data_IF_889463912595
#
_entry.id   IF_889463912595
#
_cell.length_a   1.000
_cell.length_b   1.000
_cell.length_c   1.000
_cell.angle_alpha   90.00
_cell.angle_beta   90.00
_cell.angle_gamma   90.00
#
_symmetry.space_group_name_H-M   'P 1'
#
loop_
_entity.id
_entity.type
_entity.pdbx_description
1 polymer ?
#
# COMPACT_ATOMS: atom_id res chain seq x y z
N UNK A 1 -50.30 18.22 -67.87
CA UNK A 1 -49.43 19.41 -68.56
C UNK A 1 -47.77 19.49 -67.63
N UNK A 2 -47.03 18.67 -67.78
CA UNK A 2 -45.47 19.63 -68.70
C UNK A 2 -45.16 20.80 -66.99
N UNK A 3 -44.19 21.27 -66.86
CA UNK A 3 -42.46 20.66 -67.66
C UNK A 3 -41.63 20.65 -66.03
N UNK A 4 -40.42 20.32 -66.51
CA UNK A 4 -39.08 19.92 -66.34
C UNK A 4 -39.11 21.76 -66.24
N UNK A 5 -37.39 21.99 -65.99
CA UNK A 5 -36.10 21.58 -65.35
C UNK A 5 -35.32 22.79 -64.67
N UNK A 6 -34.55 22.19 -63.98
CA UNK A 6 -32.77 22.86 -63.89
C UNK A 6 -33.11 24.53 -62.91
N UNK A 7 -32.28 24.84 -62.63
CA UNK A 7 -30.90 24.71 -62.06
C UNK A 7 -30.18 26.41 -61.15
N UNK A 8 -28.94 25.82 -60.71
CA UNK A 8 -27.80 26.88 -60.32
C UNK A 8 -28.01 28.07 -59.85
N UNK A 9 -27.29 28.08 -58.94
CA UNK A 9 -26.17 28.89 -58.85
C UNK A 9 -26.79 30.40 -57.35
N UNK A 10 -26.07 31.00 -56.12
CA UNK A 10 -25.25 31.54 -55.79
C UNK A 10 -25.27 31.92 -54.25
N UNK A 11 -24.15 32.28 -54.19
CA UNK A 11 -23.35 32.23 -52.69
C UNK A 11 -24.08 33.74 -52.12
N UNK A 12 -24.10 33.18 -51.26
CA UNK A 12 -23.49 34.65 -49.55
C UNK A 12 -22.67 34.13 -48.83
N UNK A 13 -21.95 34.13 -48.61
CA UNK A 13 -20.54 34.55 -47.68
C UNK A 13 -21.03 34.38 -46.23
N UNK A 14 -20.80 33.57 -44.89
CA UNK A 14 -20.81 33.85 -43.68
C UNK A 14 -19.24 34.23 -43.00
N UNK A 15 -19.54 35.52 -43.48
CA UNK A 15 -18.34 36.30 -42.21
C UNK A 15 -18.28 35.32 -40.78
N UNK A 16 -17.10 35.20 -40.56
CA UNK A 16 -16.40 34.98 -39.34
C UNK A 16 -16.41 36.43 -38.62
N UNK A 17 -17.38 36.59 -37.80
CA UNK A 17 -17.34 37.48 -37.08
C UNK A 17 -17.03 37.48 -35.80
N UNK A 18 -15.81 38.00 -35.39
CA UNK A 18 -15.32 37.73 -33.79
C UNK A 18 -16.32 37.84 -32.59
N UNK A 19 -16.49 36.68 -32.44
CA UNK A 19 -17.27 36.49 -30.78
C UNK A 19 -15.83 35.89 -29.83
N UNK A 20 -15.10 36.87 -29.23
CA UNK A 20 -14.51 36.89 -28.09
C UNK A 20 -15.57 36.35 -27.07
N UNK A 21 -15.02 35.07 -26.82
CA UNK A 21 -15.68 34.39 -25.27
C UNK A 21 -14.76 33.93 -24.49
N UNK A 22 -14.79 34.75 -23.73
CA UNK A 22 -13.70 34.88 -22.66
C UNK A 22 -13.93 33.59 -21.47
N UNK A 23 -13.70 32.41 -22.22
CA UNK A 23 -14.23 31.10 -21.27
C UNK A 23 -12.80 30.17 -21.92
N UNK A 24 -11.92 30.05 -22.69
CA UNK A 24 -10.95 29.12 -22.64
C UNK A 24 -9.20 29.28 -22.29
N UNK A 25 -9.12 30.34 -21.65
CA UNK A 25 -7.75 30.62 -21.13
C UNK A 25 -7.84 29.99 -19.66
N UNK A 26 -8.63 30.11 -19.02
CA UNK A 26 -8.57 30.49 -17.15
C UNK A 26 -8.54 29.04 -16.39
N UNK A 27 -8.55 27.62 -17.50
CA UNK A 27 -8.71 26.80 -16.64
C UNK A 27 -7.10 25.67 -16.94
N UNK A 28 -6.35 26.20 -17.81
CA UNK A 28 -4.72 25.39 -17.95
C UNK A 28 -3.39 26.49 -17.15
N UNK A 29 -3.99 27.44 -16.36
CA UNK A 29 -3.22 28.12 -15.43
C UNK A 29 -4.11 27.74 -13.73
N UNK A 30 -4.20 26.57 -13.52
CA UNK A 30 -3.91 26.49 -12.50
C UNK A 30 -2.54 26.22 -12.08
N UNK A 31 -1.56 27.04 -11.58
CA UNK A 31 -0.37 27.60 -12.25
C UNK A 31 0.46 26.19 -11.58
N UNK A 32 1.45 25.90 -12.41
CA UNK A 32 2.36 25.16 -11.66
C UNK A 32 3.19 25.48 -10.30
N UNK A 33 2.88 26.59 -9.75
CA UNK A 33 3.10 27.74 -8.42
C UNK A 33 2.08 26.47 -7.53
N UNK A 34 0.60 26.83 -8.21
CA UNK A 34 -0.40 25.93 -7.02
C UNK A 34 -0.08 24.65 -6.98
N UNK A 35 0.28 24.00 -7.55
CA UNK A 35 0.65 22.54 -7.59
C UNK A 35 1.85 22.55 -7.28
N UNK A 36 2.81 23.02 -7.27
CA UNK A 36 4.15 22.97 -6.21
C UNK A 36 4.09 23.29 -4.94
N UNK A 37 3.08 24.81 -4.85
CA UNK A 37 3.01 24.83 -3.21
C UNK A 37 2.15 23.68 -2.43
N UNK A 38 1.01 23.22 -3.37
CA UNK A 38 0.25 22.47 -2.97
C UNK A 38 1.29 21.07 -2.67
N UNK A 39 2.61 20.70 -3.60
CA UNK A 39 3.44 19.38 -2.96
C UNK A 39 3.72 19.56 -2.27
N UNK A 40 4.70 21.12 -1.66
CA UNK A 40 5.34 21.50 -0.63
C UNK A 40 4.55 21.05 0.73
N UNK A 41 3.03 21.75 0.27
CA UNK A 41 2.50 22.21 1.95
C UNK A 41 2.01 20.60 2.37
N UNK A 42 2.00 19.08 1.26
CA UNK A 42 2.15 17.55 1.83
C UNK A 42 3.30 17.17 2.13
N UNK A 43 4.54 17.61 1.67
CA UNK A 43 6.00 17.63 2.05
C UNK A 43 6.36 17.95 3.55
N UNK A 44 5.90 19.51 3.58
CA UNK A 44 5.54 19.50 5.18
C UNK A 44 4.84 19.03 6.63
N UNK A 45 3.54 18.54 6.07
CA UNK A 45 3.06 18.03 6.48
C UNK A 45 3.46 16.72 6.71
N UNK A 46 3.93 15.73 6.34
CA UNK A 46 4.98 14.45 6.26
C UNK A 46 5.75 14.47 7.20
N UNK A 47 6.56 15.87 6.86
CA UNK A 47 7.95 15.85 7.82
C UNK A 47 7.55 16.57 9.07
N UNK A 48 6.43 17.21 9.22
CA UNK A 48 6.34 17.47 10.71
C UNK A 48 5.23 16.28 11.56
N UNK A 49 4.53 15.47 10.45
CA UNK A 49 4.01 14.55 11.67
C UNK A 49 5.17 13.52 11.96
N UNK A 50 5.95 13.56 12.65
CA UNK A 50 6.48 12.51 13.61
C UNK A 50 6.96 11.76 13.36
N UNK A 51 7.74 11.89 12.13
CA UNK A 51 9.18 10.69 12.02
C UNK A 51 10.32 11.19 13.07
N UNK A 52 10.58 10.92 14.08
CA UNK A 52 11.46 10.79 14.88
C UNK A 52 12.58 10.61 14.21
N UNK A 53 13.31 10.50 13.03
CA UNK A 53 14.72 10.36 12.91
C UNK A 53 15.58 11.51 13.37
N UNK A 54 16.02 10.45 15.04
CA UNK A 54 16.88 10.90 15.83
C UNK A 54 18.21 10.74 14.96
N UNK A 55 18.98 11.64 14.25
CA UNK A 55 20.24 11.33 13.61
C UNK A 55 21.34 11.78 14.47
N UNK A 56 22.55 11.07 14.38
CA UNK A 56 23.34 11.07 15.51
C UNK A 56 23.99 12.23 15.69
N UNK A 57 24.70 12.92 16.77
CA UNK A 57 26.36 12.89 17.54
C UNK A 57 26.39 13.82 18.16
N UNK A 58 27.10 12.82 19.17
CA UNK A 58 28.70 12.79 20.01
C UNK A 58 29.03 12.24 20.52
N UNK A 59 30.15 10.89 20.17
CA UNK A 59 31.07 10.56 21.33
C UNK A 59 30.96 9.88 22.72
N UNK A 60 30.86 8.54 22.86
CA UNK A 60 31.74 7.85 23.73
C UNK A 60 31.70 6.34 22.93
N UNK A 61 32.94 5.82 23.27
CA UNK A 61 33.22 4.65 23.38
C UNK A 61 32.57 3.27 24.13
N UNK A 62 31.67 2.75 23.45
CA UNK A 62 31.18 1.44 24.06
C UNK A 62 30.33 0.99 22.58
N UNK A 63 30.80 0.22 21.97
CA UNK A 63 29.93 -1.18 21.26
C UNK A 63 29.04 -1.79 22.30
N UNK A 64 27.97 -0.96 22.39
CA UNK A 64 26.74 -1.53 23.07
C UNK A 64 26.30 -2.70 22.01
N UNK A 65 26.13 -3.94 22.67
CA UNK A 65 25.75 -4.89 20.96
C UNK A 65 24.41 -4.16 21.08
N UNK A 66 23.93 -3.88 19.18
CA UNK A 66 22.77 -4.20 19.06
C UNK A 66 22.12 -5.10 19.51
N UNK A 67 20.86 -4.83 20.47
CA UNK A 67 20.33 -5.49 21.11
C UNK A 67 19.51 -5.86 19.64
N UNK A 68 19.75 -6.35 18.94
CA UNK A 68 19.27 -6.89 17.38
C UNK A 68 17.47 -7.67 17.95
N UNK A 69 16.70 -6.11 18.16
CA UNK A 69 15.44 -7.02 18.79
C UNK A 69 14.92 -7.78 17.41
N UNK A 70 14.28 -8.87 18.33
CA UNK A 70 13.29 -9.58 17.62
C UNK A 70 12.82 -9.15 16.81
N UNK A 71 12.69 -9.85 14.96
CA UNK A 71 11.54 -9.29 13.91
C UNK A 71 10.14 -9.46 15.08
N UNK A 72 9.24 -7.93 14.99
CA UNK A 72 7.68 -8.06 16.00
C UNK A 72 7.07 -8.76 14.80
N UNK A 73 6.77 -9.82 14.66
CA UNK A 73 5.92 -10.31 13.41
C UNK A 73 4.32 -9.91 14.26
N UNK A 74 3.37 -9.70 12.95
CA UNK A 74 2.57 -8.69 12.77
C UNK A 74 1.59 -9.53 13.92
N UNK A 75 0.91 -9.06 14.86
CA UNK A 75 0.31 -9.46 15.71
C UNK A 75 -1.36 -10.22 15.38
N UNK A 76 -1.68 -10.09 14.46
CA UNK A 76 -2.52 -10.66 13.73
C UNK A 76 -2.49 -12.61 13.04
N UNK A 77 -0.91 -12.54 13.01
CA UNK A 77 -0.67 -13.95 12.81
C UNK A 77 -0.80 -15.08 13.79
N UNK A 78 -1.51 -16.13 13.61
CA UNK A 78 -1.57 -17.09 14.84
C UNK A 78 -2.93 -16.69 15.46
N UNK A 79 -3.63 -15.61 15.27
CA UNK A 79 -4.92 -15.26 15.81
C UNK A 79 -6.10 -15.82 15.39
N UNK A 80 -6.13 -16.40 14.59
CA UNK A 80 -7.12 -17.69 14.25
C UNK A 80 -6.89 -19.32 14.42
N UNK A 81 -6.42 -19.11 15.36
CA UNK A 81 -5.73 -20.69 16.37
C UNK A 81 -6.18 -20.51 17.39
N UNK A 82 -7.45 -21.64 17.62
CA UNK A 82 -8.06 -21.44 19.05
C UNK A 82 -8.02 -22.83 20.01
N UNK A 83 -7.39 -24.01 18.94
CA UNK A 83 -6.82 -25.16 19.90
C UNK A 83 -5.49 -24.78 20.48
N UNK A 84 -4.82 -25.26 21.63
CA UNK A 84 -4.23 -25.19 22.47
C UNK A 84 -2.81 -25.47 21.96
N UNK A 85 -2.73 -26.84 21.75
CA UNK A 85 -1.59 -27.23 21.15
C UNK A 85 -1.29 -26.80 19.95
N UNK A 86 -2.37 -26.50 18.69
CA UNK A 86 -1.85 -26.08 17.45
C UNK A 86 -1.45 -24.29 17.81
N UNK A 87 -1.95 -23.34 18.72
CA UNK A 87 -1.41 -22.28 19.34
C UNK A 87 -0.01 -22.86 19.77
N UNK A 88 0.47 -23.20 20.87
CA UNK A 88 1.56 -23.78 20.90
C UNK A 88 2.78 -23.99 19.86
N UNK A 89 2.44 -24.78 19.36
CA UNK A 89 2.95 -25.19 17.79
C UNK A 89 3.49 -23.64 16.67
N UNK A 90 2.41 -22.66 16.83
CA UNK A 90 2.75 -21.44 15.75
C UNK A 90 3.81 -20.86 16.53
N UNK A 91 3.67 -20.91 17.86
CA UNK A 91 4.52 -19.59 18.69
C UNK A 91 5.88 -20.10 18.43
N UNK A 92 6.08 -21.70 19.16
CA UNK A 92 7.34 -22.47 18.63
C UNK A 92 8.10 -21.93 17.76
N UNK A 93 7.35 -21.82 16.59
CA UNK A 93 7.98 -21.92 15.06
C UNK A 93 8.30 -20.34 15.21
N UNK A 94 7.24 -19.27 15.75
CA UNK A 94 7.97 -18.10 15.27
C UNK A 94 8.89 -17.57 16.38
N UNK A 95 8.54 -17.91 17.55
CA UNK A 95 10.31 -17.68 18.39
C UNK A 95 11.24 -18.29 17.05
N UNK A 96 11.25 -19.45 16.71
CA UNK A 96 12.32 -19.89 16.11
C UNK A 96 12.68 -18.92 15.21
N UNK A 97 12.23 -18.87 14.03
CA UNK A 97 12.35 -17.58 12.97
C UNK A 97 13.23 -16.28 13.38
N UNK A 98 12.31 -15.77 14.59
CA UNK A 98 12.96 -14.83 15.24
C UNK A 98 14.72 -15.02 15.67
N UNK A 99 14.83 -16.05 15.73
CA UNK A 99 16.28 -16.83 15.94
C UNK A 99 17.18 -17.21 14.64
N UNK A 100 16.43 -17.41 13.61
CA UNK A 100 16.83 -17.89 12.63
C UNK A 100 17.30 -16.37 11.94
N UNK A 101 16.72 -15.54 11.41
CA UNK A 101 16.40 -13.93 11.29
C UNK A 101 17.27 -13.22 11.93
N UNK A 102 17.84 -13.45 12.81
CA UNK A 102 19.28 -12.95 14.10
C UNK A 102 20.09 -13.34 13.39
N UNK A 103 20.31 -14.73 13.22
CA UNK A 103 21.36 -15.63 12.79
C UNK A 103 21.59 -15.51 11.28
N UNK A 104 20.98 -14.49 10.42
CA UNK A 104 20.97 -13.98 8.90
C UNK A 104 20.89 -15.73 8.53
N UNK A 105 20.20 -16.65 8.87
CA UNK A 105 19.36 -17.78 7.88
C UNK A 105 18.51 -17.63 7.36
N UNK A 106 17.49 -16.72 7.71
CA UNK A 106 16.34 -16.74 6.78
C UNK A 106 15.76 -14.89 7.03
N UNK A 107 15.09 -13.96 5.51
CA UNK A 107 15.02 -12.83 5.68
C UNK A 107 13.72 -12.51 6.67
N UNK A 108 13.20 -12.09 7.24
CA UNK A 108 11.93 -11.08 7.63
C UNK A 108 10.95 -11.58 7.18
N UNK A 109 10.74 -11.38 5.67
CA UNK A 109 9.87 -11.89 4.47
C UNK A 109 9.80 -12.97 4.18
N UNK A 110 10.59 -13.79 4.32
CA UNK A 110 10.69 -14.92 3.96
C UNK A 110 9.94 -16.57 5.18
N UNK A 111 10.09 -15.64 6.53
CA UNK A 111 9.37 -16.37 7.86
C UNK A 111 8.12 -15.66 7.58
N UNK A 112 7.48 -14.27 7.60
CA UNK A 112 6.22 -13.84 6.68
C UNK A 112 5.81 -14.85 6.52
N UNK A 113 5.92 -15.07 4.71
CA UNK A 113 5.74 -15.99 4.09
C UNK A 113 5.69 -17.90 4.66
N UNK A 114 6.23 -17.54 5.60
CA UNK A 114 6.46 -18.80 6.22
C UNK A 114 5.19 -19.62 7.00
N UNK A 115 4.99 -18.54 8.24
CA UNK A 115 4.13 -18.06 9.25
C UNK A 115 2.61 -18.14 8.94
N UNK A 116 2.03 -17.31 7.54
CA UNK A 116 0.92 -17.40 7.03
C UNK A 116 0.60 -18.78 6.31
N UNK A 117 1.69 -19.11 5.70
CA UNK A 117 1.23 -20.81 4.98
C UNK A 117 1.14 -21.64 6.20
N UNK A 118 1.98 -21.68 7.48
CA UNK A 118 1.91 -22.44 8.57
C UNK A 118 0.22 -22.33 9.44
N UNK A 119 0.01 -20.98 9.27
CA UNK A 119 -1.17 -20.91 9.79
C UNK A 119 -2.36 -21.10 9.14
N UNK A 120 -2.37 -21.53 7.71
CA UNK A 120 -3.46 -22.17 6.72
C UNK A 120 -3.83 -23.35 6.91
N UNK A 121 -1.93 -24.21 7.28
CA UNK A 121 -2.22 -25.73 7.42
C UNK A 121 -2.55 -26.34 8.85
N UNK A 122 -2.21 -24.97 9.96
CA UNK A 122 -3.11 -25.55 11.21
C UNK A 122 -4.53 -25.44 11.26
N UNK A 123 -4.93 -24.21 10.84
CA UNK A 123 -6.52 -24.24 10.31
C UNK A 123 -6.88 -25.10 9.94
N UNK A 124 -6.51 -26.12 8.86
CA UNK A 124 -6.78 -26.96 8.63
C UNK A 124 -7.13 -28.67 9.60
N UNK A 125 -5.88 -28.74 9.88
CA UNK A 125 -5.87 -29.46 11.34
C UNK A 125 -6.73 -29.19 12.10
N UNK A 126 -7.19 -28.10 12.52
CA UNK A 126 -7.96 -27.45 13.38
C UNK A 126 -9.73 -28.15 13.32
N UNK A 127 -9.42 -27.61 12.13
CA UNK A 127 -11.09 -28.44 11.29
C UNK A 127 -11.03 -29.74 11.17
N UNK A 128 -9.94 -30.70 10.75
CA UNK A 128 -10.21 -32.20 11.32
C UNK A 128 -10.02 -32.77 12.70
N UNK A 129 -9.66 -32.03 13.76
CA UNK A 129 -9.79 -32.45 15.14
C UNK A 129 -11.53 -32.21 15.47
N UNK A 130 -12.28 -30.75 15.09
CA UNK A 130 -13.55 -30.33 15.33
C UNK A 130 -14.73 -31.54 14.97
N UNK A 131 -14.15 -31.68 13.67
CA UNK A 131 -15.15 -32.76 12.89
C UNK A 131 -14.77 -34.25 13.20
N UNK A 132 -14.15 -34.92 14.05
CA UNK A 132 -13.18 -36.13 14.54
C UNK A 132 -14.26 -36.15 15.74
N UNK A 133 -14.28 -34.62 16.35
CA UNK A 133 -14.61 -35.08 18.17
C UNK A 133 -16.24 -34.49 17.87
N UNK A 134 -16.70 -34.33 16.82
CA UNK A 134 -18.43 -34.22 16.59
C UNK A 134 -18.91 -35.32 16.51
N UNK A 135 -17.89 -36.56 15.94
CA UNK A 135 -18.44 -37.78 15.30
C UNK A 135 -18.15 -39.18 16.49
N UNK A 136 -17.87 -38.41 17.80
CA UNK A 136 -17.66 -39.83 18.78
C UNK A 136 -19.03 -39.37 19.76
#
# INVERSE_FOLDING_TARGET
MAEKKTAAHAAAGIQPGSGTTPAAHQVLAVTDETMQRAYEALVADLTMEGFVASDESHASNGVSPKTEQAPDFARGLGQTLHDADLVARFEGVKENLSREIRGGMCTPDQAYAYLENLEILLLLEQEALATSSASN
#
